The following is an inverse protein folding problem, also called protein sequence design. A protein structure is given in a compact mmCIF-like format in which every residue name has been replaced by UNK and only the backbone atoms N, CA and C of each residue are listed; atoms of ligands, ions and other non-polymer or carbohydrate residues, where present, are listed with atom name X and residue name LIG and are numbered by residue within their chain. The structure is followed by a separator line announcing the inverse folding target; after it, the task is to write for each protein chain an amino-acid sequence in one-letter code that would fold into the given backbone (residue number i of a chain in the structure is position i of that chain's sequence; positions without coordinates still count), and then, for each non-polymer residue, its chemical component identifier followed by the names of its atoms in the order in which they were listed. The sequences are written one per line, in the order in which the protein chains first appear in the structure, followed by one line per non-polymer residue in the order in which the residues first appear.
data_IF_838562283694
#
_entry.id   IF_838562283694
#
_cell.length_a   1.000
_cell.length_b   1.000
_cell.length_c   1.000
_cell.angle_alpha   90.00
_cell.angle_beta   90.00
_cell.angle_gamma   90.00
#
_symmetry.space_group_name_H-M   'P 1'
#
loop_
_entity.id
_entity.type
_entity.pdbx_description
1 polymer ?
#
# COMPACT_ATOMS: atom_id res chain seq x y z
N UNK A 1 -15.43 0.26 11.83
CA UNK A 1 -15.47 1.59 10.23
C UNK A 1 -14.38 1.10 8.68
N UNK A 2 -15.00 2.14 7.96
CA UNK A 2 -14.81 1.68 6.72
C UNK A 2 -13.36 2.11 6.47
N UNK A 3 -12.30 1.64 5.94
CA UNK A 3 -11.24 2.44 5.58
C UNK A 3 -11.30 2.67 3.86
N UNK A 4 -10.50 3.91 3.86
CA UNK A 4 -9.95 4.26 1.90
C UNK A 4 -9.09 4.78 1.97
N UNK A 5 -8.59 3.47 1.04
CA UNK A 5 -6.70 4.04 0.56
C UNK A 5 -6.89 4.87 -0.40
N UNK A 6 -6.64 6.09 -0.46
CA UNK A 6 -6.19 6.81 -1.95
C UNK A 6 -5.43 6.73 -2.58
N UNK A 7 -5.10 6.13 -3.73
CA UNK A 7 -3.91 6.15 -4.89
C UNK A 7 -4.04 7.23 -6.15
N UNK A 8 -3.05 8.17 -5.86
CA UNK A 8 -3.09 8.93 -6.93
C UNK A 8 -2.16 8.71 -8.50
N UNK A 9 -3.05 8.30 -9.22
CA UNK A 9 -2.09 8.22 -10.40
C UNK A 9 -1.73 9.26 -11.20
N UNK A 10 -0.83 9.56 -11.01
CA UNK A 10 -0.40 11.53 -11.76
C UNK A 10 0.71 10.80 -12.94
N UNK A 11 0.10 11.12 -13.76
CA UNK A 11 0.65 10.78 -15.36
C UNK A 11 1.49 9.13 -15.69
N UNK A 12 0.76 8.40 -14.88
CA UNK A 12 0.91 6.89 -15.04
C UNK A 12 0.11 6.49 -15.65
N UNK A 13 0.11 4.78 -16.53
CA UNK A 13 -0.21 4.26 -17.72
C UNK A 13 -1.41 3.27 -16.02
N UNK A 14 -2.04 3.03 -16.09
CA UNK A 14 -2.73 2.09 -14.97
C UNK A 14 -2.83 0.55 -15.60
N UNK A 15 -1.43 0.25 -14.42
CA UNK A 15 -1.34 -1.08 -15.24
C UNK A 15 -2.35 -2.04 -14.42
N UNK A 16 -3.29 -2.76 -15.11
CA UNK A 16 -4.41 -3.65 -14.07
C UNK A 16 -3.97 -4.52 -13.20
N UNK A 17 -3.20 -4.95 -12.89
CA UNK A 17 -2.05 -6.38 -12.21
C UNK A 17 -2.09 -5.34 -11.40
N UNK A 18 -1.24 -4.58 -10.87
CA UNK A 18 -1.10 -4.06 -9.73
C UNK A 18 -2.22 -3.09 -8.93
N UNK A 19 -2.91 -3.03 -9.59
CA UNK A 19 -4.20 -2.09 -9.06
C UNK A 19 -5.46 -3.35 -8.48
N UNK A 20 -5.55 -4.35 -9.28
CA UNK A 20 -6.27 -5.24 -8.70
C UNK A 20 -5.53 -6.14 -7.25
N UNK A 21 -3.97 -6.17 -6.88
CA UNK A 21 -3.99 -6.33 -6.27
C UNK A 21 -3.66 -5.48 -5.00
N UNK A 22 -3.90 -4.43 -4.98
CA UNK A 22 -3.57 -3.24 -4.40
C UNK A 22 -5.53 -3.62 -3.72
N UNK A 23 -6.19 -3.57 -4.70
CA UNK A 23 -7.65 -4.39 -3.87
C UNK A 23 -7.85 -5.67 -3.16
N UNK A 24 -6.83 -6.29 -3.59
CA UNK A 24 -6.80 -7.63 -2.74
C UNK A 24 -5.85 -7.97 -1.21
N UNK A 25 -4.67 -6.76 -1.29
CA UNK A 25 -4.00 -6.52 -0.46
C UNK A 25 -5.26 -5.67 1.02
N UNK A 26 -5.40 -4.48 0.68
CA UNK A 26 -6.95 -3.99 0.94
C UNK A 26 -8.11 -5.16 1.55
N UNK A 27 -8.41 -5.72 0.93
CA UNK A 27 -9.79 -6.92 1.19
C UNK A 27 -11.25 -6.32 1.45
N UNK A 28 -11.86 -7.22 2.01
CA UNK A 28 -13.38 -6.47 1.82
C UNK A 28 -13.55 -5.83 2.69
N UNK A 29 -14.46 -4.79 2.94
CA UNK A 29 -14.96 -3.74 3.41
C UNK A 29 -14.14 -2.56 3.78
N UNK A 30 -12.91 -2.73 2.98
CA UNK A 30 -12.30 -1.35 2.67
C UNK A 30 -12.41 -0.94 0.85
N UNK A 31 -12.39 0.41 0.62
CA UNK A 31 -12.12 0.86 -0.61
C UNK A 31 -10.92 1.19 -1.36
N UNK A 32 -10.72 1.12 -2.53
CA UNK A 32 -9.35 1.89 -3.11
C UNK A 32 -9.87 2.71 -4.02
N UNK A 33 -9.49 3.93 -3.78
CA UNK A 33 -9.87 4.92 -4.80
C UNK A 33 -9.06 5.81 -5.50
N UNK A 34 -8.96 5.23 -6.88
CA UNK A 34 -7.62 5.73 -7.70
C UNK A 34 -8.06 7.42 -8.20
N UNK A 35 -7.28 7.95 -8.22
CA UNK A 35 -7.56 9.41 -8.66
C UNK A 35 -6.36 9.88 -9.60
N UNK A 36 -7.11 10.54 -10.27
CA UNK A 36 -5.92 11.76 -10.93
C UNK A 36 -6.38 11.10 -12.64
N UNK A 37 -7.22 10.27 -12.98
CA UNK A 37 -6.98 9.24 -14.13
C UNK A 37 -7.76 10.11 -15.14
N UNK A 38 -6.97 9.71 -16.44
CA UNK A 38 -7.81 10.38 -18.08
C UNK A 38 -9.43 9.70 -17.62
N UNK A 39 -9.86 10.52 -18.65
CA UNK A 39 -11.05 9.93 -18.85
C UNK A 39 -11.23 8.47 -19.67
N UNK A 40 -10.39 8.56 -20.42
CA UNK A 40 -10.22 6.76 -20.88
C UNK A 40 -9.98 6.17 -19.92
N UNK A 41 -8.99 5.87 -18.86
CA UNK A 41 -8.18 5.24 -17.89
C UNK A 41 -9.04 4.90 -16.85
N UNK A 42 -10.52 6.17 -16.25
CA UNK A 42 -11.66 6.12 -15.62
C UNK A 42 -12.51 4.82 -15.92
N UNK A 43 -13.24 5.52 -17.54
CA UNK A 43 -14.06 3.95 -17.84
C UNK A 43 -13.23 3.06 -18.04
N UNK A 44 -11.88 2.71 -18.49
CA UNK A 44 -11.69 1.20 -18.52
C UNK A 44 -11.20 0.61 -17.19
N UNK A 45 -11.18 1.17 -16.11
CA UNK A 45 -10.97 1.15 -14.80
C UNK A 45 -12.40 0.17 -13.97
N UNK A 46 -13.16 1.69 -14.56
CA UNK A 46 -14.25 1.31 -13.76
C UNK A 46 -15.03 0.26 -14.41
N UNK A 47 -15.05 -0.20 -15.89
CA UNK A 47 -15.36 -0.89 -16.41
C UNK A 47 -14.94 -2.41 -15.80
N UNK A 48 -13.71 -2.43 -15.84
CA UNK A 48 -12.63 -3.27 -15.15
C UNK A 48 -13.07 -4.37 -14.06
N UNK A 49 -13.39 -3.33 -12.75
CA UNK A 49 -13.47 -3.12 -12.34
C UNK A 49 -15.60 -3.20 -11.42
N UNK A 50 -16.21 -3.45 -12.05
CA UNK A 50 -17.54 -3.38 -11.49
C UNK A 50 -18.21 -4.53 -11.43
N UNK A 51 -17.40 -5.77 -11.70
CA UNK A 51 -17.19 -7.07 -10.51
C UNK A 51 -16.94 -6.87 -9.53
N UNK A 52 -18.06 -7.30 -8.58
CA UNK A 52 -17.55 -7.12 -6.94
C UNK A 52 -17.25 -9.05 -7.22
N UNK A 53 -15.90 -8.61 -6.85
CA UNK A 53 -15.41 -10.22 -6.85
C UNK A 53 -15.05 -10.37 -4.82
N UNK A 54 -15.78 -11.52 -4.17
CA UNK A 54 -15.58 -11.85 -3.30
C UNK A 54 -14.18 -12.07 -2.81
N UNK A 55 -13.76 -11.15 -1.13
CA UNK A 55 -12.79 -11.23 -0.84
C UNK A 55 -11.73 -10.09 -1.19
N UNK A 56 -12.22 -8.92 -2.42
CA UNK A 56 -11.48 -7.73 -2.77
C UNK A 56 -11.99 -6.66 -2.27
N UNK A 57 -11.25 -5.68 -1.78
CA UNK A 57 -11.81 -4.26 -1.74
C UNK A 57 -12.43 -3.76 -2.80
N UNK A 58 -13.43 -2.74 -2.59
CA UNK A 58 -14.13 -1.78 -3.83
C UNK A 58 -13.49 -1.01 -4.43
N UNK A 59 -13.32 -0.78 -5.67
CA UNK A 59 -12.74 -0.18 -5.87
C UNK A 59 -13.51 1.43 -6.95
N UNK A 60 -13.06 2.56 -6.06
CA UNK A 60 -13.58 3.86 -7.14
C UNK A 60 -12.71 4.77 -7.36
N UNK A 61 -13.14 5.02 -9.04
CA UNK A 61 -12.25 5.63 -9.92
C UNK A 61 -12.96 6.80 -10.32
N UNK A 62 -11.90 7.99 -10.27
CA UNK A 62 -12.09 9.35 -10.07
C UNK A 62 -11.19 9.98 -11.28
N UNK A 63 -11.44 11.09 -12.18
CA UNK A 63 -10.91 11.95 -12.80
C UNK A 63 -10.30 13.13 -11.68
N UNK A 64 -11.07 14.04 -11.31
CA UNK A 64 -10.31 14.60 -10.16
C UNK A 64 -9.61 14.29 -9.58
N UNK A 65 -8.46 15.30 -9.06
CA UNK A 65 -7.44 15.15 -8.18
C UNK A 65 -7.60 14.96 -6.64
N UNK A 66 -7.07 14.06 -6.05
CA UNK A 66 -7.50 14.05 -4.60
C UNK A 66 -7.68 15.00 -3.45
N UNK A 67 -7.38 16.37 -3.43
CA UNK A 67 -8.17 17.57 -3.09
C UNK A 67 -9.47 17.85 -3.05
N UNK A 68 -9.99 17.57 -5.16
CA UNK A 68 -11.24 17.89 -5.02
C UNK A 68 -12.31 16.48 -4.48
N UNK A 69 -11.72 15.17 -4.27
CA UNK A 69 -12.00 14.13 -3.80
C UNK A 69 -12.64 14.81 -2.50
N UNK A 70 -11.53 14.90 -1.52
CA UNK A 70 -11.77 14.90 -0.01
C UNK A 70 -12.60 16.49 0.04
N UNK A 71 -13.04 17.45 -0.60
CA UNK A 71 -14.05 18.51 -0.46
C UNK A 71 -15.41 17.67 -1.13
N UNK A 72 -15.54 16.89 -2.01
CA UNK A 72 -16.57 16.72 -2.48
C UNK A 72 -17.32 15.71 -1.36
N UNK A 73 -15.85 14.66 -0.57
CA UNK A 73 -16.53 13.50 0.56
C UNK A 73 -16.51 14.54 2.18
N UNK A 74 -16.26 15.44 1.97
CA UNK A 74 -16.24 16.49 3.35
C UNK A 74 -15.08 15.90 4.40
N UNK A 75 -13.52 15.88 3.74
CA UNK A 75 -13.14 15.13 4.51
C UNK A 75 -11.77 16.03 4.89
N UNK A 76 -11.83 16.42 6.10
CA UNK A 76 -10.94 16.86 6.57
C UNK A 76 -9.40 16.85 6.59
N UNK A 77 -8.44 17.59 5.93
CA UNK A 77 -6.68 17.60 5.91
C UNK A 77 -6.07 16.77 7.10
N UNK A 78 -6.37 16.93 8.53
CA UNK A 78 -5.95 16.19 9.10
C UNK A 78 -6.89 15.00 9.65
N UNK A 79 -7.51 14.15 8.64
CA UNK A 79 -7.96 12.89 9.07
C UNK A 79 -7.17 12.08 7.62
N UNK A 80 -6.54 12.65 6.56
CA UNK A 80 -5.79 12.30 5.75
C UNK A 80 -4.35 12.14 6.10
N UNK A 81 -3.97 10.68 6.09
CA UNK A 81 -2.19 10.77 6.39
C UNK A 81 -1.12 9.94 4.29
N UNK A 82 -0.40 11.11 4.49
CA UNK A 82 0.13 11.19 3.50
C UNK A 82 1.29 9.98 3.37
N UNK A 83 1.55 9.05 2.75
CA UNK A 83 2.81 8.06 3.05
C UNK A 83 3.81 8.80 1.98
N UNK A 84 5.05 9.16 3.12
CA UNK A 84 6.16 9.91 2.40
C UNK A 84 7.57 9.66 2.77
N UNK A 85 8.17 9.02 2.43
CA UNK A 85 9.49 8.72 2.63
C UNK A 85 9.97 9.35 3.39
N UNK A 86 10.12 11.09 3.36
CA UNK A 86 10.98 11.82 3.69
C UNK A 86 10.56 11.96 5.61
N UNK A 87 8.67 11.97 5.78
CA UNK A 87 8.34 11.84 6.99
C UNK A 87 9.51 11.51 7.87
N UNK A 88 9.43 12.39 8.94
CA UNK A 88 9.93 12.14 9.85
C UNK A 88 9.36 10.93 11.39
N UNK A 89 8.18 10.43 11.13
CA UNK A 89 7.35 9.46 11.81
C UNK A 89 6.82 8.35 11.15
N UNK A 90 7.60 7.06 11.93
CA UNK A 90 6.97 6.18 11.27
C UNK A 90 5.53 5.62 11.15
N UNK A 91 4.79 5.49 10.42
CA UNK A 91 3.10 4.69 10.46
C UNK A 91 3.07 3.82 11.67
N UNK A 92 1.94 4.02 12.70
CA UNK A 92 1.76 3.67 14.06
C UNK A 92 0.53 3.07 13.82
N UNK A 93 -0.07 2.58 15.08
CA UNK A 93 -1.08 1.61 14.64
C UNK A 93 -2.42 2.52 15.10
N UNK A 94 -2.08 3.81 15.98
CA UNK A 94 -3.03 4.70 16.03
C UNK A 94 -2.97 5.67 15.14
N UNK A 95 -2.64 5.65 14.25
CA UNK A 95 -2.74 6.13 13.00
C UNK A 95 -4.15 6.20 11.95
N UNK A 96 -4.52 4.82 12.66
CA UNK A 96 -6.18 4.01 12.15
C UNK A 96 -7.04 4.59 13.22
N UNK A 97 -6.73 4.81 14.65
CA UNK A 97 -7.94 5.48 15.09
C UNK A 97 -8.55 6.50 14.91
N UNK A 98 -8.66 7.38 13.79
CA UNK A 98 -9.45 8.29 13.34
C UNK A 98 -9.03 9.83 14.39
N UNK A 99 -7.92 9.54 15.58
CA UNK A 99 -7.29 10.40 15.90
C UNK A 99 -6.49 10.96 15.49
N UNK A 100 -6.69 12.81 15.35
CA UNK A 100 -5.81 14.00 14.82
C UNK A 100 -4.58 13.18 15.68
N UNK A 101 -3.66 13.54 14.68
CA UNK A 101 -2.12 13.67 15.77
C UNK A 101 -2.08 14.63 16.55
N UNK A 102 -1.40 14.04 17.72
CA UNK A 102 -1.22 15.14 18.87
C UNK A 102 -0.98 16.84 18.87
N UNK A 103 -0.88 17.23 17.42
CA UNK A 103 -0.89 18.16 16.90
C UNK A 103 -2.26 18.76 16.35
N UNK A 104 -3.26 18.49 16.41
CA UNK A 104 -4.38 19.02 15.77
C UNK A 104 -5.79 18.32 16.55
N UNK A 105 -6.57 19.39 16.70
CA UNK A 105 -7.61 19.44 17.75
C UNK A 105 -8.86 19.57 17.52
N UNK A 106 -9.51 18.50 16.05
CA UNK A 106 -10.45 17.83 16.26
C UNK A 106 -10.97 16.75 15.88
N UNK A 107 -12.09 16.41 16.22
CA UNK A 107 -12.68 14.88 16.44
C UNK A 107 -13.28 14.39 15.04
N UNK A 108 -13.25 13.92 14.32
CA UNK A 108 -14.34 12.55 13.53
C UNK A 108 -13.63 11.91 12.49
N UNK A 109 -13.41 10.64 12.39
CA UNK A 109 -13.05 9.45 12.22
C UNK A 109 -13.63 8.98 10.17
N UNK A 110 -12.29 9.17 9.54
CA UNK A 110 -12.39 8.45 8.55
C UNK A 110 -10.74 8.95 8.09
N UNK A 111 -9.56 7.77 8.08
CA UNK A 111 -8.31 7.76 7.64
C UNK A 111 -8.18 7.13 6.18
N UNK A 112 -7.62 8.32 5.93
CA UNK A 112 -7.85 7.73 3.93
C UNK A 112 -6.07 8.27 3.94
N UNK A 113 -5.01 6.99 3.35
CA UNK A 113 -4.40 7.21 3.00
C UNK A 113 -3.46 7.10 1.54
N UNK A 114 -2.99 8.03 1.42
CA UNK A 114 -2.20 8.39 -0.24
C UNK A 114 -0.70 7.56 -0.41
N UNK A 115 -0.65 6.65 -1.48
CA UNK A 115 0.13 6.36 -1.75
C UNK A 115 1.37 7.53 -2.96
N UNK A 116 2.66 7.36 -3.15
CA UNK A 116 2.75 7.93 -4.06
C UNK A 116 3.47 6.53 -5.43
N UNK A 117 3.85 7.97 -6.50
CA UNK A 117 4.21 7.19 -7.96
C UNK A 117 5.11 5.84 -8.15
N UNK A 118 5.28 5.05 -8.55
CA UNK A 118 6.29 4.27 -9.63
C UNK A 118 6.07 4.28 -10.84
N UNK A 119 7.91 4.90 -11.30
CA UNK A 119 9.20 4.62 -10.18
C UNK A 119 9.33 6.29 -10.01
N UNK A 120 9.92 5.98 -8.71
CA UNK A 120 10.46 6.99 -7.69
C UNK A 120 10.59 8.74 -7.96
N UNK A 121 9.35 9.27 -8.45
CA UNK A 121 9.53 10.90 -8.42
C UNK A 121 8.86 11.65 -6.99
N UNK A 122 9.91 12.61 -6.73
CA UNK A 122 9.18 13.10 -5.40
C UNK A 122 7.91 13.99 -5.84
N UNK A 123 6.96 13.36 -5.96
CA UNK A 123 5.95 13.91 -6.58
C UNK A 123 4.78 14.29 -5.60
N UNK A 124 5.04 13.42 -4.01
CA UNK A 124 4.77 14.16 -3.18
C UNK A 124 4.93 15.70 -2.19
N UNK A 125 6.18 16.37 -3.34
CA UNK A 125 6.43 17.82 -2.89
C UNK A 125 5.54 18.52 -2.65
N UNK A 126 4.46 18.71 -4.20
CA UNK A 126 3.17 19.38 -3.78
C UNK A 126 2.52 19.02 -2.92
N UNK A 127 2.20 17.83 -2.62
CA UNK A 127 1.30 17.69 -1.33
C UNK A 127 1.86 17.91 0.08
N UNK A 128 3.06 17.81 0.06
CA UNK A 128 3.57 18.35 1.57
C UNK A 128 3.33 19.52 1.51
N UNK A 129 3.36 20.97 1.06
CA UNK A 129 2.75 22.23 1.16
C UNK A 129 1.61 22.12 1.65
N UNK A 130 0.89 21.07 1.36
CA UNK A 130 -0.39 21.67 1.21
C UNK A 130 -0.88 21.21 3.33
N UNK A 131 0.14 20.61 3.72
CA UNK A 131 -0.29 20.54 4.95
C UNK A 131 -0.66 19.07 5.76
N UNK A 132 -0.77 18.16 4.67
CA UNK A 132 -1.39 16.93 5.46
C UNK A 132 0.19 16.26 6.52
N UNK A 133 -0.70 15.51 7.32
CA UNK A 133 0.10 14.88 8.31
C UNK A 133 0.80 13.75 7.20
N UNK A 134 2.02 13.46 7.66
CA UNK A 134 2.42 12.75 6.99
C UNK A 134 3.72 11.73 8.24
N UNK A 135 3.64 10.23 7.56
CA UNK A 135 4.25 9.28 7.51
C UNK A 135 4.75 8.40 6.54
N UNK A 136 6.14 7.71 7.11
CA UNK A 136 7.07 7.02 6.62
C UNK A 136 6.35 5.18 6.99
N UNK A 137 6.96 4.29 6.03
CA UNK A 137 6.83 3.29 6.44
C UNK A 137 8.46 2.29 6.53
N UNK A 138 9.26 3.01 6.85
CA UNK A 138 10.41 2.67 6.99
C UNK A 138 11.80 3.01 5.80
N UNK A 139 12.61 3.00 5.79
CA UNK A 139 14.17 3.46 5.51
C UNK A 139 14.35 2.32 3.97
N UNK A 140 13.33 1.82 3.70
CA UNK A 140 13.56 0.82 2.33
C UNK A 140 12.25 0.77 1.60
N UNK A 141 12.41 1.25 0.02
CA UNK A 141 11.26 1.47 -0.62
C UNK A 141 10.33 0.38 -0.93
N UNK A 142 9.10 0.49 -0.85
CA UNK A 142 8.33 -0.16 -1.50
C UNK A 142 7.19 0.19 -2.43
N UNK A 143 6.92 -1.01 -3.28
CA UNK A 143 6.00 -0.71 -4.08
C UNK A 143 4.58 -0.40 -3.88
N UNK A 144 3.97 0.32 -4.80
CA UNK A 144 2.72 1.45 -4.26
C UNK A 144 1.67 0.07 -3.72
N UNK A 145 1.51 -1.02 -4.13
CA UNK A 145 0.67 -2.24 -3.92
C UNK A 145 1.48 -2.92 -2.45
N UNK A 146 2.55 -2.76 -2.22
CA UNK A 146 3.52 -3.24 -0.86
C UNK A 146 3.11 -2.17 0.08
N UNK A 147 3.46 -1.07 -0.24
CA UNK A 147 2.57 -0.08 0.37
C UNK A 147 1.69 0.29 1.55
N UNK A 148 0.44 -0.12 0.34
CA UNK A 148 -1.24 -0.74 0.67
C UNK A 148 -1.22 -1.62 1.99
N UNK A 149 -0.86 -2.80 1.67
CA UNK A 149 -0.73 -3.94 2.20
C UNK A 149 -0.71 -3.67 3.37
N UNK A 150 1.37 -3.20 3.59
CA UNK A 150 1.48 -2.79 5.13
C UNK A 150 0.89 -1.77 5.74
N UNK A 151 0.13 -0.18 5.25
CA UNK A 151 -0.72 0.41 5.59
C UNK A 151 -1.82 0.10 6.33
N UNK A 152 -2.36 -1.31 5.83
CA UNK A 152 -3.48 -1.62 6.21
C UNK A 152 -3.00 -2.59 7.15
N UNK A 153 -1.70 -3.19 7.37
CA UNK A 153 -1.78 -4.16 8.52
C UNK A 153 -1.30 -3.56 9.71
N UNK A 154 -0.81 -2.20 9.40
CA UNK A 154 -0.57 -1.26 10.86
C UNK A 154 -1.80 -1.00 11.09
N UNK A 155 -2.42 -0.21 10.57
CA UNK A 155 -3.67 0.70 10.87
C UNK A 155 -5.07 0.21 11.25
N UNK A 156 -5.05 -0.91 10.55
CA UNK A 156 -6.54 -1.55 10.06
C UNK A 156 -5.99 -3.11 10.83
N UNK A 157 -5.25 -3.69 10.99
CA UNK A 157 -5.53 -5.16 11.66
C UNK A 157 -4.31 -4.93 12.94
N UNK A 158 -3.49 -3.61 13.01
CA UNK A 158 -2.89 -3.49 14.01
C UNK A 158 -2.08 -4.39 14.23
N UNK A 159 -0.84 -4.51 13.70
CA UNK A 159 0.16 -5.76 13.47
C UNK A 159 -0.36 -7.06 13.68
N UNK A 160 -1.63 -7.83 13.35
CA UNK A 160 -1.56 -8.84 13.27
C UNK A 160 -1.61 -9.40 11.63
N UNK A 161 -0.69 -9.87 11.60
CA UNK A 161 -0.18 -10.87 10.43
C UNK A 161 -1.47 -11.52 9.95
N UNK A 162 -1.90 -11.72 8.45
CA UNK A 162 -2.82 -12.14 7.83
C UNK A 162 -2.94 -13.67 8.59
N UNK A 163 -1.71 -14.48 8.88
CA UNK A 163 -1.62 -15.63 8.85
C UNK A 163 -2.28 -16.08 10.03
N UNK A 164 -2.56 -15.26 11.29
CA UNK A 164 -3.24 -15.81 12.68
C UNK A 164 -4.61 -16.23 12.83
N UNK A 165 -4.72 -17.15 12.17
CA UNK A 165 -5.94 -17.95 12.32
C UNK A 165 -6.68 -17.68 14.28
N UNK A 166 -7.83 -17.86 14.50
CA UNK A 166 -7.77 -17.52 15.56
C UNK A 166 -7.75 -18.64 16.61
N UNK A 167 -7.32 -19.81 15.86
CA UNK A 167 -6.42 -20.56 16.87
C UNK A 167 -5.20 -20.72 16.71
N UNK A 168 -4.96 -20.30 17.37
CA UNK A 168 -3.22 -19.94 17.88
C UNK A 168 -2.68 -21.04 18.00
N UNK A 169 -1.94 -21.41 16.81
CA UNK A 169 -0.87 -21.63 17.24
C UNK A 169 0.02 -22.19 15.26
N UNK A 170 0.80 -21.07 15.14
CA UNK A 170 2.05 -21.14 14.25
C UNK A 170 3.34 -20.56 15.14
N UNK A 171 3.94 -21.75 15.51
CA UNK A 171 5.62 -21.46 15.61
C UNK A 171 6.72 -20.50 15.09
N UNK A 172 6.15 -19.42 15.03
CA UNK A 172 7.21 -18.98 15.00
C UNK A 172 8.08 -18.37 15.53
N UNK A 173 9.46 -19.56 15.64
CA UNK A 173 10.70 -19.22 16.87
C UNK A 173 11.12 -18.12 16.77
N UNK A 174 11.32 -17.38 17.94
CA UNK A 174 12.17 -17.10 18.84
C UNK A 174 13.70 -15.76 17.51
N UNK A 175 13.12 -15.23 17.36
CA UNK A 175 14.00 -13.76 16.91
C UNK A 175 13.70 -12.43 17.51
N UNK A 176 14.62 -11.89 18.17
CA UNK A 176 15.65 -10.94 19.50
C UNK A 176 14.69 -9.85 18.95
N UNK A 177 14.49 -9.33 20.02
CA UNK A 177 12.90 -8.30 20.93
C UNK A 177 13.76 -6.75 20.77
N UNK A 178 13.18 -5.83 20.30
CA UNK A 178 13.38 -4.70 20.71
C UNK A 178 11.71 -3.62 21.33
N UNK A 179 12.64 -3.35 22.50
CA UNK A 179 11.56 -3.04 23.44
C UNK A 179 10.83 -1.23 23.24
N UNK A 180 9.26 -1.86 22.36
CA UNK A 180 8.68 -0.64 22.96
C UNK A 180 7.07 -1.31 23.39
N UNK A 181 6.68 -0.77 24.35
CA UNK A 181 6.17 -1.15 25.36
C UNK A 181 4.91 -2.27 25.27
N UNK A 182 5.26 -3.55 25.52
CA UNK A 182 4.41 -4.78 25.39
C UNK A 182 3.79 -5.52 24.52
N UNK A 183 4.19 -4.72 23.28
CA UNK A 183 3.98 -5.69 22.13
C UNK A 183 4.83 -4.61 20.67
N UNK A 184 5.74 -5.60 21.01
CA UNK A 184 6.69 -4.80 19.41
C UNK A 184 6.79 -5.89 18.31
N UNK A 185 5.93 -5.05 16.93
CA UNK A 185 6.14 -6.04 15.96
C UNK A 185 7.19 -4.78 15.07
N UNK A 186 8.36 -5.26 15.06
CA UNK A 186 9.15 -4.02 13.43
C UNK A 186 8.13 -4.31 12.39
N UNK A 187 7.92 -3.47 11.66
CA UNK A 187 7.80 -3.77 10.09
C UNK A 187 8.47 -4.57 9.36
N UNK A 188 9.30 -4.27 10.01
CA UNK A 188 10.72 -5.08 9.29
C UNK A 188 10.71 -6.47 9.28
N UNK A 189 10.04 -7.08 9.76
CA UNK A 189 9.78 -8.71 10.12
C UNK A 189 8.95 -8.83 9.16
N UNK A 190 8.07 -8.27 8.92
CA UNK A 190 6.71 -8.56 7.89
C UNK A 190 6.89 -8.52 6.45
N UNK A 191 8.30 -8.31 6.28
CA UNK A 191 8.27 -8.10 4.67
C UNK A 191 10.19 -8.40 4.35
N UNK A 192 9.92 -8.80 3.36
CA UNK A 192 11.70 -9.27 2.78
C UNK A 192 11.98 -8.06 1.98
N UNK A 193 13.21 -7.86 2.70
CA UNK A 193 14.05 -6.49 1.59
C UNK A 193 15.22 -6.89 0.38
N UNK A 194 14.49 -6.35 -0.34
CA UNK A 194 15.80 -6.98 -1.88
C UNK A 194 15.40 -8.00 -1.97
N UNK A 195 14.78 -8.73 -2.22
CA UNK A 195 14.10 -10.34 -2.56
C UNK A 195 14.88 -10.78 -3.72
N UNK A 196 15.11 -12.09 -4.05
CA UNK A 196 15.37 -12.89 -5.01
C UNK A 196 14.55 -13.54 -5.22
N UNK A 197 14.01 -13.21 -6.61
CA UNK A 197 12.56 -14.46 -7.41
C UNK A 197 13.89 -15.05 -8.39
N UNK A 198 13.62 -16.93 -8.25
CA UNK A 198 14.44 -17.31 -8.87
C UNK A 198 13.48 -18.51 -9.52
N UNK A 199 13.90 -18.60 -10.95
CA UNK A 199 12.79 -18.81 -11.60
C UNK A 199 13.45 -20.75 -12.22
N UNK A 200 15.04 -20.55 -12.02
CA UNK A 200 15.60 -21.87 -12.21
C UNK A 200 16.79 -21.52 -11.94
N UNK A 201 17.73 -22.36 -12.13
CA UNK A 201 19.09 -22.73 -11.31
C UNK A 201 19.82 -21.69 -11.84
N UNK A 202 19.88 -21.26 -13.03
CA UNK A 202 20.69 -20.04 -13.98
C UNK A 202 19.89 -18.69 -14.11
N UNK A 203 18.82 -18.82 -13.52
CA UNK A 203 18.08 -17.36 -13.82
C UNK A 203 17.51 -17.10 -12.44
N UNK A 204 17.17 -15.89 -12.16
CA UNK A 204 16.99 -14.84 -11.35
C UNK A 204 16.91 -13.34 -11.24
N UNK A 205 15.91 -12.90 -10.67
CA UNK A 205 15.99 -11.51 -10.51
C UNK A 205 15.82 -10.76 -9.03
N UNK A 206 16.62 -10.26 -9.14
CA UNK A 206 16.59 -9.37 -7.67
C UNK A 206 15.37 -7.58 -7.49
N UNK A 207 14.75 -7.66 -6.44
CA UNK A 207 13.76 -6.79 -6.90
C UNK A 207 14.26 -5.68 -6.05
N UNK A 208 14.33 -4.67 -6.56
CA UNK A 208 15.16 -3.66 -5.62
C UNK A 208 14.25 -2.67 -4.01
N UNK A 209 12.89 -3.74 -3.99
CA UNK A 209 12.28 -3.08 -3.36
C UNK A 209 11.74 -3.70 -1.68
N UNK A 210 11.33 -3.49 -0.87
CA UNK A 210 10.72 -4.13 -0.11
C UNK A 210 9.38 -4.88 -0.16
N UNK A 211 8.81 -5.87 -0.11
CA UNK A 211 7.83 -6.76 -0.10
C UNK A 211 7.42 -7.37 0.93
N UNK A 212 5.83 -7.76 0.89
CA UNK A 212 5.21 -7.87 2.29
C UNK A 212 5.66 -9.96 2.15
N UNK A 213 6.36 -10.18 3.26
CA UNK A 213 6.24 -11.86 2.91
C UNK A 213 5.31 -13.02 2.86
N UNK A 214 5.16 -13.89 2.13
CA UNK A 214 4.50 -15.01 2.24
C UNK A 214 5.15 -16.01 2.11
N UNK A 215 5.21 -16.28 3.44
CA UNK A 215 6.09 -17.15 3.23
C UNK A 215 7.50 -17.27 3.38
N UNK A 216 8.35 -17.73 2.68
CA UNK A 216 9.91 -17.59 1.67
C UNK A 216 9.43 -17.04 0.44
N UNK A 217 8.69 -16.43 -0.29
CA UNK A 217 8.71 -15.55 -1.37
C UNK A 217 7.69 -14.13 -1.10
N UNK A 218 8.22 -13.30 -1.97
CA UNK A 218 7.93 -11.79 -1.46
C UNK A 218 6.13 -12.18 -2.20
N UNK A 219 5.20 -11.50 -1.52
CA UNK A 219 3.79 -10.98 -2.37
C UNK A 219 3.80 -10.32 -3.47
N UNK A 220 3.06 -11.13 -4.54
CA UNK A 220 3.60 -10.11 -5.90
C UNK A 220 2.24 -10.12 -6.20
N UNK A 221 2.04 -9.15 -7.33
CA UNK A 221 0.64 -9.37 -8.56
C UNK A 221 0.30 -10.22 -9.14
N UNK A 222 -0.74 -10.79 -9.64
CA UNK A 222 -0.83 -12.02 -10.37
C UNK A 222 -0.09 -11.43 -11.65
N UNK A 223 0.76 -12.30 -12.47
CA UNK A 223 1.22 -11.78 -13.87
C UNK A 223 2.67 -11.67 -13.56
N UNK A 224 2.56 -10.68 -12.53
CA UNK A 224 4.04 -10.13 -12.06
C UNK A 224 5.11 -11.06 -12.32
N UNK A 225 5.32 -12.44 -11.85
CA UNK A 225 6.34 -13.65 -11.87
C UNK A 225 6.79 -13.89 -13.69
N UNK A 226 5.51 -14.17 -14.35
CA UNK A 226 5.68 -14.35 -16.03
C UNK A 226 6.00 -12.94 -16.40
N UNK A 227 5.70 -11.87 -16.34
CA UNK A 227 5.72 -10.45 -16.92
C UNK A 227 7.67 -10.52 -16.45
N UNK A 228 8.37 -11.10 -15.52
CA UNK A 228 9.85 -10.71 -15.04
C UNK A 228 10.88 -11.31 -15.61
N UNK A 229 9.86 -12.67 -15.84
CA UNK A 229 10.48 -14.31 -16.62
C UNK A 229 10.48 -13.93 -18.20
N UNK A 230 9.58 -13.57 -18.41
CA UNK A 230 9.56 -12.70 -20.05
C UNK A 230 10.70 -11.73 -20.63
N UNK A 231 10.48 -10.89 -19.79
CA UNK A 231 11.68 -9.73 -19.90
C UNK A 231 12.77 -9.78 -19.63
N UNK A 232 12.87 -11.20 -18.85
CA UNK A 232 14.61 -11.26 -18.61
C UNK A 232 15.20 -12.30 -20.31
N UNK A 233 14.27 -13.20 -20.57
CA UNK A 233 14.23 -13.60 -22.09
C UNK A 233 14.57 -12.71 -22.92
N UNK A 234 13.25 -11.24 -23.28
CA UNK A 234 13.78 -11.07 -24.22
C UNK A 234 15.15 -9.99 -24.36
N UNK A 235 15.88 -10.09 -22.82
CA UNK A 235 17.16 -9.54 -22.62
C UNK A 235 18.23 -10.73 -23.66
N UNK A 236 18.33 -11.50 -23.75
CA UNK A 236 18.89 -12.80 -24.53
C UNK A 236 19.06 -12.79 -25.95
N UNK A 237 17.70 -11.65 -26.58
CA UNK A 237 18.08 -12.10 -28.31
C UNK A 237 18.47 -10.55 -28.91
N UNK A 238 19.85 -11.22 -28.93
CA UNK A 238 20.43 -9.89 -29.46
C UNK A 238 21.00 -10.36 -31.05
#
# INVERSE_FOLDING_TARGET
MAFTYVVALINALPIRQPLQHMRALAGPGATVAFTHLSRASSASLHASFSTSEPGLADAACYQEGVLVRMQSADVLLEKVCLLDPRAEKMLAPEDGDGRPPPSSSSSSSSSLSLHGDDPPRDRTGELRALGFPTRHLGPVQMTTDTALGVTKMVVQDKGRPPFLTADGETDLGYLPMVQCGWRTFPISSCGQDQPTIVFNKHESVEMPFRYIADGKEPRLPPGMKEHLHEDMNKSFDF
#
